data_IF_329960863675
#
_entry.id   IF_329960863675
#
_cell.length_a   1.000
_cell.length_b   1.000
_cell.length_c   1.000
_cell.angle_alpha   90.00
_cell.angle_beta   90.00
_cell.angle_gamma   90.00
#
_symmetry.space_group_name_H-M   'P 1'
#
loop_
_entity.id
_entity.type
_entity.pdbx_description
1 polymer ?
#
# COMPACT_ATOMS: atom_id res chain seq x y z
N UNK A 1 -0.33 7.66 -20.33
CA UNK A 1 0.33 8.32 -19.67
C UNK A 1 0.79 9.30 -20.43
N UNK A 2 0.83 10.37 -20.70
CA UNK A 2 1.64 11.54 -21.04
C UNK A 2 2.77 12.03 -20.40
N UNK A 3 4.07 11.85 -21.58
CA UNK A 3 5.31 12.63 -20.97
C UNK A 3 5.99 13.24 -21.25
N UNK A 4 6.88 13.23 -20.47
CA UNK A 4 7.60 14.92 -21.24
C UNK A 4 8.14 14.71 -22.13
N UNK A 5 8.65 14.17 -22.97
CA UNK A 5 9.12 14.01 -24.12
C UNK A 5 7.42 14.32 -25.09
N UNK A 6 6.81 13.97 -24.90
CA UNK A 6 5.44 14.14 -25.48
C UNK A 6 5.09 15.39 -25.29
N UNK A 7 5.07 16.17 -24.16
CA UNK A 7 4.76 17.20 -23.59
C UNK A 7 5.36 18.37 -24.26
N UNK A 8 7.02 18.40 -24.34
CA UNK A 8 7.98 18.61 -25.02
C UNK A 8 7.90 19.09 -26.08
N UNK A 9 7.81 18.11 -27.23
CA UNK A 9 7.57 18.12 -28.08
C UNK A 9 6.03 18.98 -29.08
N UNK A 10 4.36 19.11 -28.23
CA UNK A 10 3.71 19.49 -28.57
C UNK A 10 3.85 21.40 -28.14
N UNK A 11 5.08 21.31 -27.05
CA UNK A 11 5.19 22.84 -26.79
C UNK A 11 5.69 23.42 -28.03
N UNK A 12 6.96 22.96 -28.40
CA UNK A 12 7.90 22.93 -29.64
C UNK A 12 7.08 23.60 -31.01
N UNK A 13 5.75 22.63 -31.34
CA UNK A 13 5.27 23.02 -32.29
C UNK A 13 4.77 23.86 -32.15
N UNK A 14 3.91 24.51 -30.61
CA UNK A 14 3.09 25.73 -31.26
C UNK A 14 4.11 26.98 -31.01
N UNK A 15 5.39 26.69 -30.88
CA UNK A 15 6.71 28.02 -31.35
C UNK A 15 6.67 28.19 -32.80
N UNK A 16 7.02 29.10 -33.06
CA UNK A 16 7.32 30.17 -34.52
C UNK A 16 8.64 28.95 -34.88
N UNK A 17 8.35 28.62 -36.36
CA UNK A 17 9.70 27.61 -36.92
C UNK A 17 10.86 28.37 -37.09
N UNK A 18 10.64 30.05 -37.35
CA UNK A 18 11.91 30.43 -37.14
C UNK A 18 12.31 31.13 -35.91
N UNK A 19 12.35 30.37 -35.11
CA UNK A 19 12.65 30.61 -33.82
C UNK A 19 13.81 29.38 -33.45
N UNK A 20 14.83 29.56 -32.77
CA UNK A 20 15.58 28.00 -32.22
C UNK A 20 15.16 27.28 -31.57
N UNK A 21 14.55 26.11 -31.86
CA UNK A 21 13.84 25.39 -30.93
C UNK A 21 15.06 24.10 -30.45
N UNK A 22 16.50 24.23 -30.64
CA UNK A 22 17.26 22.57 -30.28
C UNK A 22 17.37 23.11 -28.43
N UNK A 23 17.55 21.23 -28.60
CA UNK A 23 17.76 21.23 -26.76
C UNK A 23 19.53 22.10 -26.72
N UNK A 24 18.87 23.46 -25.73
CA UNK A 24 19.74 24.18 -24.96
C UNK A 24 19.72 25.45 -25.81
N UNK A 25 18.24 25.73 -26.39
CA UNK A 25 18.02 26.92 -26.74
C UNK A 25 17.66 27.90 -25.76
N UNK A 26 17.34 29.03 -25.60
CA UNK A 26 16.25 29.35 -24.50
C UNK A 26 15.17 29.19 -24.34
N UNK A 27 14.53 29.36 -25.51
CA UNK A 27 13.22 28.58 -25.66
C UNK A 27 12.65 27.23 -24.98
N UNK A 28 13.98 26.09 -25.29
CA UNK A 28 13.79 25.10 -25.19
C UNK A 28 13.74 25.03 -23.38
N UNK A 29 15.41 25.59 -23.16
CA UNK A 29 15.15 25.57 -21.71
C UNK A 29 14.33 26.17 -20.68
N UNK A 30 13.48 27.16 -21.74
CA UNK A 30 12.21 27.70 -20.89
C UNK A 30 11.29 27.04 -20.97
N UNK A 31 10.54 26.05 -21.57
CA UNK A 31 9.44 24.82 -21.77
C UNK A 31 9.94 24.09 -20.49
N UNK A 32 11.29 23.54 -20.78
CA UNK A 32 11.68 21.85 -20.08
C UNK A 32 11.06 22.22 -18.49
N UNK A 33 11.29 23.05 -17.68
CA UNK A 33 10.51 23.03 -16.39
C UNK A 33 9.19 22.61 -16.71
N UNK A 34 8.51 23.54 -16.85
CA UNK A 34 7.06 23.98 -17.25
C UNK A 34 6.83 22.00 -17.49
N UNK A 35 7.14 21.27 -18.76
CA UNK A 35 7.04 19.90 -19.63
C UNK A 35 7.00 19.06 -18.47
N UNK A 36 8.11 19.38 -17.84
CA UNK A 36 8.40 18.41 -16.33
C UNK A 36 7.22 18.50 -15.42
N UNK A 37 7.12 19.88 -14.48
CA UNK A 37 5.30 19.81 -13.79
C UNK A 37 4.77 19.22 -14.53
N UNK A 38 4.02 19.52 -15.84
CA UNK A 38 2.65 18.96 -16.37
C UNK A 38 2.73 17.73 -16.92
N UNK A 39 4.18 16.82 -16.68
CA UNK A 39 4.16 15.50 -16.72
C UNK A 39 4.11 15.18 -15.68
N UNK A 40 4.21 15.26 -14.29
CA UNK A 40 4.12 14.78 -12.49
C UNK A 40 2.85 15.19 -12.60
N UNK A 41 1.68 16.44 -12.86
CA UNK A 41 0.38 16.53 -13.04
C UNK A 41 -0.12 15.76 -13.73
N UNK A 42 -0.39 15.10 -15.17
CA UNK A 42 -0.78 13.97 -15.08
C UNK A 42 -0.27 12.74 -14.94
N UNK A 43 0.50 12.69 -14.30
CA UNK A 43 0.43 10.83 -13.76
C UNK A 43 -0.31 11.08 -12.29
N UNK A 44 -0.07 12.02 -11.31
CA UNK A 44 -1.01 12.62 -10.20
C UNK A 44 -2.35 12.42 -10.50
N UNK A 45 -3.13 12.87 -11.77
CA UNK A 45 -4.11 12.56 -12.58
C UNK A 45 -4.47 11.05 -12.33
N UNK A 46 -3.71 10.55 -13.23
CA UNK A 46 -3.80 8.85 -13.63
C UNK A 46 -3.96 8.48 -12.16
N UNK A 47 -3.23 8.56 -11.11
CA UNK A 47 -3.47 8.40 -9.53
C UNK A 47 -4.79 8.79 -9.25
N UNK A 48 -4.96 9.58 -9.16
CA UNK A 48 -6.42 10.06 -8.58
C UNK A 48 -7.10 9.24 -9.30
N UNK A 49 -7.39 9.48 -10.54
CA UNK A 49 -8.43 8.45 -11.04
C UNK A 49 -8.44 7.02 -10.81
N UNK A 50 -7.42 6.44 -10.18
CA UNK A 50 -7.25 4.85 -9.69
C UNK A 50 -8.04 4.88 -8.40
N UNK A 51 -7.72 6.36 -7.67
CA UNK A 51 -8.01 6.33 -5.64
C UNK A 51 -9.81 6.49 -6.68
N UNK A 52 -10.14 7.27 -7.26
CA UNK A 52 -11.48 7.37 -7.32
C UNK A 52 -12.18 6.67 -7.78
N UNK A 53 -12.18 5.29 -8.11
CA UNK A 53 -12.74 4.25 -8.49
C UNK A 53 -12.64 3.08 -7.44
N UNK A 54 -13.67 2.52 -7.01
CA UNK A 54 -13.99 1.45 -5.88
C UNK A 54 -13.34 0.31 -6.86
N UNK A 55 -13.45 -0.04 -7.82
CA UNK A 55 -12.66 -1.44 -8.48
C UNK A 55 -11.08 -1.26 -8.49
N UNK A 56 -10.53 0.00 -8.20
CA UNK A 56 -9.14 0.33 -8.29
C UNK A 56 -8.67 0.73 -7.14
N UNK A 57 -9.13 1.68 -6.31
CA UNK A 57 -8.87 1.89 -5.42
C UNK A 57 -8.54 1.13 -4.34
N UNK A 58 -7.02 1.01 -3.14
CA UNK A 58 -6.83 0.56 -2.43
C UNK A 58 -6.64 0.76 -1.19
N UNK A 59 -6.46 0.57 0.05
CA UNK A 59 -5.80 0.78 1.44
C UNK A 59 -7.20 1.55 1.89
N UNK A 60 -6.53 3.17 1.97
CA UNK A 60 -7.42 4.03 2.89
C UNK A 60 -8.83 4.59 1.64
N UNK A 61 -8.13 4.94 1.01
CA UNK A 61 -8.99 5.24 -0.19
C UNK A 61 -10.38 4.56 -0.53
N UNK A 62 -9.77 2.74 -0.72
CA UNK A 62 -10.99 2.25 -0.69
C UNK A 62 -11.90 1.99 0.65
N UNK A 63 -11.47 2.10 1.76
CA UNK A 63 -12.33 2.14 3.10
C UNK A 63 -12.48 3.31 2.84
N UNK A 64 -12.45 4.55 2.69
CA UNK A 64 -13.07 6.21 2.32
C UNK A 64 -14.53 5.95 1.34
N UNK A 65 -14.55 4.86 0.23
CA UNK A 65 -15.25 4.77 -0.73
C UNK A 65 -16.42 3.71 -0.10
N UNK A 66 -16.09 2.95 0.40
CA UNK A 66 -16.93 2.14 0.92
C UNK A 66 -17.93 2.67 1.63
N UNK A 67 -17.31 3.42 3.34
CA UNK A 67 -18.33 4.46 3.52
C UNK A 67 -18.82 5.28 3.29
N UNK A 68 -18.99 5.72 2.37
CA UNK A 68 -20.10 6.59 1.34
C UNK A 68 -20.85 5.90 1.10
N UNK A 69 -21.14 4.41 0.96
CA UNK A 69 -22.06 3.44 1.13
C UNK A 69 -22.73 3.01 2.21
N UNK A 70 -22.05 2.97 2.95
CA UNK A 70 -22.65 2.70 4.22
C UNK A 70 -21.82 1.72 5.30
N UNK A 71 -20.85 0.83 4.10
CA UNK A 71 -20.35 0.13 4.62
C UNK A 71 -18.60 0.22 5.35
N UNK A 72 -18.69 -0.22 6.67
CA UNK A 72 -17.31 0.09 7.63
C UNK A 72 -16.51 -0.47 7.34
N UNK A 73 -15.22 -0.15 7.49
CA UNK A 73 -14.51 -1.53 7.55
C UNK A 73 -14.13 -2.24 8.84
N UNK A 74 -14.11 -3.42 8.85
CA UNK A 74 -13.83 -3.90 9.92
C UNK A 74 -12.39 -3.77 10.69
N UNK A 75 -12.84 -3.79 12.07
CA UNK A 75 -10.82 -3.23 12.31
C UNK A 75 -10.19 -4.55 12.54
N UNK A 76 -8.64 -4.55 12.16
CA UNK A 76 -8.29 -5.77 13.08
C UNK A 76 -8.39 -6.02 14.02
N UNK A 77 -8.47 -7.51 13.88
CA UNK A 77 -8.24 -8.53 15.19
C UNK A 77 -7.20 -9.35 15.25
N UNK A 78 -6.81 -9.21 16.85
CA UNK A 78 -5.47 -10.40 16.57
C UNK A 78 -5.69 -11.71 16.37
N UNK A 79 -4.83 -12.13 15.76
CA UNK A 79 -4.61 -13.66 15.00
C UNK A 79 -4.81 -14.51 16.53
N UNK A 80 -5.31 -15.49 16.36
CA UNK A 80 -5.50 -16.73 17.37
C UNK A 80 -5.34 -17.98 16.30
N UNK A 81 -4.62 -19.17 17.47
CA UNK A 81 -4.53 -20.11 16.45
C UNK A 81 -4.32 -21.62 17.57
N UNK A 82 -4.53 -22.67 17.52
CA UNK A 82 -4.86 -23.63 18.33
C UNK A 82 -3.08 -24.58 18.02
N UNK A 83 -2.62 -24.74 19.60
CA UNK A 83 -1.24 -25.30 19.82
C UNK A 83 -1.06 -26.38 20.53
N UNK A 84 -0.46 -26.99 20.47
CA UNK A 84 0.58 -28.03 22.02
C UNK A 84 1.89 -27.22 21.74
N UNK A 85 2.37 -27.50 23.56
CA UNK A 85 3.48 -27.53 24.19
C UNK A 85 4.13 -28.95 24.16
N UNK A 86 5.13 -28.81 24.02
CA UNK A 86 5.95 -30.01 23.97
C UNK A 86 7.63 -29.73 24.51
N UNK A 87 7.95 -30.94 25.38
CA UNK A 87 9.28 -30.92 25.89
C UNK A 87 10.34 -31.47 24.85
N UNK A 88 11.59 -31.64 25.49
CA UNK A 88 12.41 -31.60 24.61
C UNK A 88 12.67 -33.69 24.10
N UNK A 89 11.67 -34.00 24.84
CA UNK A 89 11.63 -35.49 24.57
C UNK A 89 10.34 -35.67 23.79
N UNK A 90 9.34 -34.84 23.37
CA UNK A 90 7.94 -35.13 22.27
C UNK A 90 6.65 -35.23 23.56
N UNK A 91 6.99 -34.81 25.18
CA UNK A 91 5.77 -35.60 25.52
C UNK A 91 5.10 -33.64 25.82
N UNK A 92 4.22 -33.56 26.14
CA UNK A 92 2.93 -32.61 26.56
C UNK A 92 3.68 -32.21 27.58
N UNK A 93 3.30 -30.59 27.67
CA UNK A 93 3.99 -29.45 28.48
C UNK A 93 2.86 -28.75 29.21
N UNK A 94 2.93 -28.96 30.40
CA UNK A 94 1.52 -27.77 30.43
C UNK A 94 1.81 -26.27 30.92
N UNK A 95 1.35 -26.11 29.80
CA UNK A 95 1.59 -24.06 30.25
C UNK A 95 0.41 -23.76 30.59
N UNK A 96 0.89 -22.38 31.80
CA UNK A 96 -0.12 -21.50 32.38
C UNK A 96 -0.99 -21.05 31.09
N UNK A 97 -2.09 -19.93 31.48
CA UNK A 97 -2.80 -19.16 30.68
C UNK A 97 -2.00 -18.06 30.82
N UNK A 98 -1.80 -17.06 30.18
CA UNK A 98 -0.70 -15.34 30.13
C UNK A 98 0.48 -15.95 29.93
N UNK A 99 0.85 -17.66 29.88
CA UNK A 99 2.31 -17.81 29.12
C UNK A 99 2.64 -16.97 27.94
N UNK A 100 3.54 -16.09 27.88
CA UNK A 100 3.96 -15.39 26.67
C UNK A 100 4.86 -16.49 25.88
N UNK A 101 5.61 -16.88 24.56
CA UNK A 101 6.11 -17.42 23.72
C UNK A 101 6.15 -16.79 22.24
N UNK A 102 7.26 -17.05 22.16
CA UNK A 102 7.73 -16.02 21.02
C UNK A 102 7.94 -17.25 19.49
N UNK A 103 7.64 -17.06 18.26
CA UNK A 103 7.37 -17.98 17.22
C UNK A 103 7.14 -17.13 16.11
N UNK A 104 8.37 -17.47 15.41
CA UNK A 104 8.39 -16.72 13.81
C UNK A 104 8.68 -15.27 13.81
N UNK A 105 8.95 -14.45 14.67
CA UNK A 105 8.92 -12.75 14.69
C UNK A 105 7.98 -12.55 15.79
N UNK A 106 6.85 -13.29 16.30
CA UNK A 106 5.72 -12.31 16.82
C UNK A 106 5.61 -13.25 18.19
N UNK A 107 5.27 -12.08 19.25
CA UNK A 107 4.82 -12.45 20.34
C UNK A 107 3.39 -12.91 20.64
N UNK A 108 3.40 -14.14 21.75
CA UNK A 108 1.73 -15.10 21.36
C UNK A 108 1.87 -15.05 23.27
N UNK A 109 0.25 -15.24 23.14
CA UNK A 109 -0.02 -15.53 24.52
C UNK A 109 -0.90 -16.14 24.99
N UNK A 110 -0.53 -17.51 25.98
CA UNK A 110 -1.82 -18.50 25.92
C UNK A 110 -3.13 -18.02 26.35
N UNK A 111 -4.10 -18.18 25.55
CA UNK A 111 -5.48 -17.92 26.60
C UNK A 111 -5.87 -18.99 27.60
N UNK A 112 -5.71 -19.84 27.12
CA UNK A 112 -6.51 -21.17 27.69
C UNK A 112 -6.36 -22.69 26.98
N UNK A 113 -6.29 -23.62 27.72
CA UNK A 113 -6.57 -25.09 27.22
C UNK A 113 -7.72 -25.82 26.70
N UNK A 114 -7.97 -26.06 25.32
CA UNK A 114 -9.07 -26.66 25.20
C UNK A 114 -9.41 -27.89 25.69
N UNK A 115 -10.78 -28.55 25.35
CA UNK A 115 -11.23 -29.70 26.09
C UNK A 115 -10.88 -30.38 25.11
N UNK A 116 -9.78 -30.91 23.49
CA UNK A 116 -9.60 -31.76 23.33
C UNK A 116 -7.41 -31.39 23.52
N UNK A 117 -7.30 -30.93 24.50
CA UNK A 117 -5.89 -30.85 25.16
C UNK A 117 -4.94 -29.73 24.40
N UNK A 118 -5.60 -29.25 23.22
CA UNK A 118 -4.30 -27.87 22.56
C UNK A 118 -4.54 -26.62 23.22
N UNK A 119 -3.95 -26.02 22.92
CA UNK A 119 -3.55 -24.76 23.89
C UNK A 119 -4.45 -23.24 22.82
N UNK A 120 -5.14 -22.37 22.84
CA UNK A 120 -5.84 -21.38 22.21
C UNK A 120 -4.58 -20.37 22.74
N UNK A 121 -4.47 -19.78 21.72
CA UNK A 121 -3.48 -18.71 21.53
C UNK A 121 -3.98 -17.53 20.70
N UNK A 122 -3.06 -16.34 21.46
CA UNK A 122 -3.03 -15.22 20.45
C UNK A 122 -1.87 -14.04 20.22
N UNK A 123 -1.72 -13.60 18.85
CA UNK A 123 -0.84 -12.67 19.29
C UNK A 123 -1.30 -11.39 19.54
#
# INVERSE_FOLDING_TARGET
>A
MVSYEMLMERKLDMVDDRRDKRQGSLIYDALAPNAAEMASLYTELELLEDRTFADTATGEDLTRRAAERGILRKSAVKATFYGSFLDENGADCIVGKGTRFFLEGFYYVVIGKEADGRYGNKC
#
